data_IF_058106629453
#
_entry.id   IF_058106629453
#
_cell.length_a   1.000
_cell.length_b   1.000
_cell.length_c   1.000
_cell.angle_alpha   90.00
_cell.angle_beta   90.00
_cell.angle_gamma   90.00
#
_symmetry.space_group_name_H-M   'P 1'
#
loop_
_entity.id
_entity.type
_entity.pdbx_description
1 polymer ?
#
# COMPACT_ATOMS: atom_id res chain seq x y z
N UNK A 1 -19.02 -13.21 -15.10
CA UNK A 1 -18.24 -13.63 -13.80
C UNK A 1 -17.74 -12.50 -12.73
N UNK A 2 -18.80 -12.54 -11.73
CA UNK A 2 -18.32 -11.86 -10.60
C UNK A 2 -17.50 -12.00 -9.50
N UNK A 3 -16.35 -11.29 -9.65
CA UNK A 3 -15.39 -11.10 -8.43
C UNK A 3 -15.96 -10.42 -7.71
N UNK A 4 -16.20 -11.13 -6.12
CA UNK A 4 -16.62 -10.01 -5.20
C UNK A 4 -15.21 -9.90 -4.34
N UNK A 5 -15.23 -8.79 -4.32
CA UNK A 5 -14.08 -8.45 -3.60
C UNK A 5 -14.16 -8.50 -2.19
N UNK A 6 -13.41 -9.80 -1.56
CA UNK A 6 -13.46 -10.21 -0.14
C UNK A 6 -12.14 -9.44 0.79
N UNK A 7 -12.65 -8.95 1.62
CA UNK A 7 -11.64 -8.47 3.07
C UNK A 7 -10.92 -10.05 3.71
N UNK A 8 -9.66 -10.11 2.71
CA UNK A 8 -9.06 -11.47 3.28
C UNK A 8 -7.93 -10.68 3.77
N UNK A 9 -7.83 -11.03 4.82
CA UNK A 9 -6.66 -10.95 5.66
C UNK A 9 -5.80 -12.46 5.48
N UNK A 10 -4.71 -12.51 5.32
CA UNK A 10 -3.69 -13.92 4.95
C UNK A 10 -2.21 -13.57 5.84
N UNK A 11 -2.17 -14.59 6.50
CA UNK A 11 -0.73 -14.45 6.69
C UNK A 11 0.29 -15.62 6.62
N UNK A 12 1.22 -15.28 5.55
CA UNK A 12 1.53 -16.37 5.12
C UNK A 12 3.03 -16.78 6.23
N UNK A 13 2.98 -18.38 6.73
CA UNK A 13 3.92 -18.72 7.59
C UNK A 13 5.02 -19.06 6.65
N UNK A 14 6.39 -18.21 7.09
CA UNK A 14 7.14 -18.69 6.26
C UNK A 14 8.72 -18.21 7.30
N UNK A 15 9.76 -19.34 6.94
CA UNK A 15 10.86 -19.10 7.99
C UNK A 15 11.56 -17.62 7.68
N UNK A 16 11.47 -16.60 7.54
CA UNK A 16 12.01 -15.79 7.11
C UNK A 16 12.46 -14.71 8.55
N UNK A 17 13.39 -14.25 9.03
CA UNK A 17 13.59 -13.37 9.82
C UNK A 17 13.36 -11.63 9.86
N UNK A 18 12.76 -11.42 8.89
CA UNK A 18 11.95 -9.85 8.57
C UNK A 18 10.33 -10.14 7.45
N UNK A 19 9.52 -9.13 7.62
CA UNK A 19 8.31 -9.30 7.40
C UNK A 19 8.03 -8.31 6.06
N UNK A 20 7.03 -9.16 5.52
CA UNK A 20 6.31 -8.24 4.21
C UNK A 20 5.38 -8.12 4.63
N UNK A 21 5.10 -6.91 4.66
CA UNK A 21 3.10 -6.36 4.42
C UNK A 21 3.02 -5.74 3.58
N UNK A 22 1.54 -6.11 3.11
CA UNK A 22 0.73 -5.50 1.92
C UNK A 22 -0.80 -5.18 2.34
N UNK A 23 -1.35 -4.15 2.14
CA UNK A 23 -2.60 -3.77 2.26
C UNK A 23 -3.22 -3.00 1.01
N UNK A 24 -4.04 -3.59 0.50
CA UNK A 24 -4.70 -2.71 -1.06
C UNK A 24 -6.29 -2.52 -0.73
N UNK A 25 -6.40 -1.02 -0.50
CA UNK A 25 -7.50 -0.29 -0.66
C UNK A 25 -8.38 -0.14 -2.41
N UNK A 26 -9.12 -0.46 -2.57
CA UNK A 26 -9.92 -0.45 -4.06
C UNK A 26 -10.29 1.02 -3.74
N UNK A 27 -9.96 2.33 -4.35
CA UNK A 27 -10.92 3.20 -4.49
C UNK A 27 -11.06 3.52 -6.29
N UNK A 28 -10.38 4.21 -6.99
CA UNK A 28 -11.51 5.13 -8.53
C UNK A 28 -10.51 4.37 -9.20
N UNK A 29 -10.81 3.97 -10.32
CA UNK A 29 -9.85 3.65 -12.02
C UNK A 29 -8.86 4.92 -12.30
N UNK A 30 -7.96 5.10 -13.36
CA UNK A 30 -7.20 6.16 -13.70
C UNK A 30 -7.98 7.01 -14.06
N UNK A 31 -9.11 6.39 -15.12
CA UNK A 31 -9.79 8.34 -15.48
C UNK A 31 -10.94 9.10 -14.74
N UNK A 32 -11.10 8.70 -13.56
CA UNK A 32 -11.53 9.26 -12.56
C UNK A 32 -11.10 10.83 -12.32
N UNK A 33 -11.91 11.37 -12.22
CA UNK A 33 -11.23 12.65 -11.85
C UNK A 33 -10.43 13.00 -10.50
N UNK A 34 -10.89 12.04 -9.60
CA UNK A 34 -10.14 11.92 -8.06
C UNK A 34 -8.82 10.97 -7.98
N UNK A 35 -8.44 10.45 -8.98
CA UNK A 35 -7.13 9.31 -9.39
C UNK A 35 -5.87 9.98 -9.48
N UNK A 36 -6.05 11.49 -10.19
CA UNK A 36 -4.83 11.86 -9.86
C UNK A 36 -4.55 13.01 -8.00
N UNK A 37 -5.66 12.82 -7.25
CA UNK A 37 -5.43 12.99 -6.17
C UNK A 37 -5.00 12.19 -5.17
N UNK A 38 -5.44 11.36 -5.79
CA UNK A 38 -5.33 10.05 -4.78
C UNK A 38 -3.18 9.63 -5.35
N UNK A 39 -2.84 10.30 -6.31
CA UNK A 39 -1.57 9.64 -6.72
C UNK A 39 -0.67 10.72 -6.25
N UNK A 40 -0.90 11.59 -6.09
CA UNK A 40 -0.19 13.19 -5.20
C UNK A 40 -0.42 12.45 -3.67
N UNK A 41 -1.38 12.14 -3.08
CA UNK A 41 -2.17 11.73 -1.77
C UNK A 41 -0.67 10.28 -1.56
N UNK A 42 -0.99 9.34 -2.30
CA UNK A 42 0.42 8.31 -2.06
C UNK A 42 1.38 8.67 -2.17
N UNK A 43 1.97 9.77 -2.98
CA UNK A 43 3.35 10.12 -2.88
C UNK A 43 3.65 10.91 -1.74
N UNK A 44 3.01 11.60 -0.89
CA UNK A 44 2.28 12.58 0.66
C UNK A 44 2.89 11.47 1.10
N UNK A 45 1.96 10.80 1.28
CA UNK A 45 2.12 10.21 2.74
C UNK A 45 2.84 9.06 2.73
N UNK A 46 3.58 8.57 1.59
CA UNK A 46 5.31 8.12 1.65
C UNK A 46 6.16 9.16 2.10
N UNK A 47 6.04 9.92 1.84
CA UNK A 47 7.64 11.31 2.14
C UNK A 47 7.53 11.69 3.40
N UNK A 48 5.82 11.96 3.94
CA UNK A 48 5.69 12.57 5.30
C UNK A 48 5.78 11.85 6.24
N UNK A 49 5.21 10.55 5.84
CA UNK A 49 4.23 9.94 7.67
C UNK A 49 5.28 8.83 7.36
N UNK A 50 4.92 7.61 6.23
CA UNK A 50 5.04 6.10 5.91
C UNK A 50 6.69 6.24 6.01
N UNK A 51 7.46 6.70 5.51
CA UNK A 51 8.78 6.54 5.39
C UNK A 51 9.32 6.75 7.03
N UNK A 52 9.09 7.71 7.79
CA UNK A 52 9.60 7.94 9.15
C UNK A 52 8.74 6.93 10.06
N UNK A 53 7.37 6.68 9.92
CA UNK A 53 6.80 5.76 10.96
C UNK A 53 7.63 4.38 10.58
N UNK A 54 7.45 3.74 9.40
CA UNK A 54 8.15 2.68 9.21
C UNK A 54 9.57 2.09 8.69
N UNK A 55 10.50 3.30 8.34
CA UNK A 55 11.83 3.19 8.34
C UNK A 55 12.53 4.05 9.39
N UNK A 56 12.47 5.09 9.43
CA UNK A 56 13.31 5.72 10.35
C UNK A 56 12.94 4.97 12.04
N UNK A 57 11.40 5.33 12.28
CA UNK A 57 11.32 4.51 13.96
C UNK A 57 11.01 2.96 13.67
N UNK A 58 10.43 2.53 12.69
CA UNK A 58 10.40 1.06 12.77
C UNK A 58 11.61 -0.10 12.47
N UNK A 59 12.32 0.79 11.85
CA UNK A 59 13.48 0.27 11.84
C UNK A 59 13.31 -1.01 10.15
N UNK A 60 12.28 -0.94 9.55
CA UNK A 60 12.07 -1.62 8.24
C UNK A 60 13.16 -1.18 7.10
N UNK A 61 13.68 -2.13 6.24
CA UNK A 61 14.38 -1.52 5.05
C UNK A 61 13.19 -0.39 4.23
N UNK A 62 12.38 -0.88 3.98
CA UNK A 62 11.30 0.38 2.77
C UNK A 62 9.93 0.06 3.53
N UNK A 63 9.35 1.38 3.11
CA UNK A 63 7.66 1.21 3.37
C UNK A 63 7.17 2.72 2.55
N UNK A 64 5.97 2.47 2.13
CA UNK A 64 5.10 3.48 1.48
C UNK A 64 3.90 3.28 0.70
N UNK A 65 3.31 4.06 -0.04
CA UNK A 65 2.10 3.96 -0.54
C UNK A 65 1.77 4.42 -1.87
N UNK A 66 1.39 3.45 -2.86
CA UNK A 66 1.23 3.72 -4.17
C UNK A 66 -0.43 3.58 -4.77
N UNK A 67 -0.61 3.81 -6.09
CA UNK A 67 -1.60 3.63 -6.67
C UNK A 67 -1.56 3.43 -7.93
N UNK A 68 -2.10 1.97 -8.62
CA UNK A 68 -2.46 1.27 -9.65
C UNK A 68 -3.37 2.13 -10.45
N UNK A 69 -3.39 1.62 -11.70
CA UNK A 69 -4.54 2.28 -13.26
C UNK A 69 -5.62 1.73 -12.50
N UNK A 70 -5.68 0.72 -12.25
CA UNK A 70 -6.96 0.27 -11.59
C UNK A 70 -7.88 0.31 -10.41
N UNK A 71 -7.18 1.60 -10.24
CA UNK A 71 -7.84 1.96 -8.73
C UNK A 71 -7.05 1.82 -7.78
N UNK A 72 -6.10 0.33 -7.68
CA UNK A 72 -5.40 -0.54 -6.15
C UNK A 72 -4.88 0.66 -5.78
N UNK A 73 -5.31 1.45 -4.08
CA UNK A 73 -4.52 1.88 -3.58
C UNK A 73 -3.89 1.01 -2.40
N UNK A 74 -2.35 1.14 -2.64
CA UNK A 74 -1.61 0.09 -1.60
C UNK A 74 -0.79 0.64 -0.68
N UNK A 75 -0.78 0.08 0.56
CA UNK A 75 0.67 0.27 1.52
C UNK A 75 1.10 -1.41 1.52
N UNK A 76 2.58 -0.77 1.41
CA UNK A 76 3.60 -1.54 1.93
C UNK A 76 4.74 -1.34 3.19
N UNK A 77 5.18 -2.63 3.32
CA UNK A 77 6.35 -2.46 4.24
C UNK A 77 7.62 -3.60 3.28
N UNK A 78 8.90 -3.55 3.70
CA UNK A 78 9.59 -4.41 3.12
C UNK A 78 10.71 -4.22 3.77
N UNK A 79 10.85 -5.62 4.29
CA UNK A 79 12.33 -5.98 5.34
C UNK A 79 11.85 -5.22 6.90
#
# INVERSE_FOLDING_TARGET
THYEAKNQKTHFVLPFSVNYLGQSILTVPYCHPHFASLKVAAKLMSSKFLHSEIREKGGAYGGGAAIGKEGHFMFYSYR
#
